data_IF_693386844386
#
_entry.id   IF_693386844386
#
_cell.length_a   1.000
_cell.length_b   1.000
_cell.length_c   1.000
_cell.angle_alpha   90.00
_cell.angle_beta   90.00
_cell.angle_gamma   90.00
#
_symmetry.space_group_name_H-M   'P 1'
#
loop_
_entity.id
_entity.type
_entity.pdbx_description
1 polymer ?
#
# COMPACT_ATOMS: atom_id res chain seq x y z
N UNK A 1 -5.80 -9.32 -5.11
CA UNK A 1 -5.02 -8.87 -4.77
C UNK A 1 -4.97 -8.27 -4.06
N UNK A 2 -5.41 -6.90 -3.66
CA UNK A 2 -5.30 -6.12 -2.54
C UNK A 2 -5.70 -6.64 -1.33
N UNK A 3 -6.63 -7.63 -0.91
CA UNK A 3 -6.53 -8.36 -0.03
C UNK A 3 -5.62 -9.15 0.21
N UNK A 4 -4.74 -9.74 -0.64
CA UNK A 4 -3.83 -10.85 -0.05
C UNK A 4 -2.83 -9.65 -0.07
N UNK A 5 -2.48 -8.50 -0.04
CA UNK A 5 -1.33 -7.48 0.14
C UNK A 5 -1.57 -7.02 1.93
N UNK A 6 -2.78 -6.46 1.81
CA UNK A 6 -3.55 -6.07 3.24
C UNK A 6 -3.41 -7.21 3.90
N UNK A 7 -3.56 -8.64 3.60
CA UNK A 7 -3.66 -10.01 4.47
C UNK A 7 -1.89 -10.21 5.02
N UNK A 8 -1.13 -9.77 3.65
CA UNK A 8 0.23 -9.38 4.16
C UNK A 8 0.44 -9.14 5.64
N UNK A 9 0.36 -7.33 5.19
CA UNK A 9 1.13 -6.45 5.87
C UNK A 9 0.13 -6.41 7.20
N UNK A 10 -0.95 -6.73 7.56
CA UNK A 10 -1.70 -7.51 9.00
C UNK A 10 -0.85 -8.56 9.69
N UNK A 11 -0.38 -9.45 8.97
CA UNK A 11 0.45 -10.53 9.48
C UNK A 11 2.14 -10.42 9.67
N UNK A 12 2.45 -9.16 9.26
CA UNK A 12 4.16 -9.11 9.03
C UNK A 12 4.35 -8.05 10.58
N UNK A 13 5.07 -8.61 11.66
CA UNK A 13 5.20 -8.10 12.93
C UNK A 13 5.67 -6.65 13.00
N UNK A 14 6.38 -6.50 11.63
CA UNK A 14 6.88 -4.64 11.42
C UNK A 14 5.98 -3.64 10.86
N UNK A 15 4.74 -4.77 10.40
CA UNK A 15 3.71 -3.90 9.20
C UNK A 15 2.49 -3.60 10.57
N UNK A 16 2.43 -4.48 10.75
CA UNK A 16 1.16 -4.95 11.63
C UNK A 16 0.89 -3.44 12.89
N UNK A 17 1.93 -2.99 13.52
CA UNK A 17 1.24 -2.57 15.03
C UNK A 17 0.90 -1.05 13.82
N UNK A 18 1.33 -0.79 12.46
CA UNK A 18 0.55 0.75 11.77
C UNK A 18 -1.11 0.20 11.77
N UNK A 19 -1.50 -1.07 11.87
CA UNK A 19 -3.26 -1.48 11.60
C UNK A 19 -3.87 -1.88 12.92
N UNK A 20 -2.91 -2.17 14.45
CA UNK A 20 -3.29 -3.08 15.49
C UNK A 20 -4.68 -1.81 15.84
N UNK A 21 -5.00 -1.10 16.37
CA UNK A 21 -5.69 0.01 16.68
C UNK A 21 -6.72 0.33 15.48
N UNK A 22 -6.60 0.07 14.22
CA UNK A 22 -7.85 0.29 13.38
C UNK A 22 -9.01 -0.87 13.69
N UNK A 23 -9.97 -0.42 14.07
CA UNK A 23 -11.23 -1.38 13.91
C UNK A 23 -11.95 -2.34 12.59
N UNK A 24 -12.43 -2.95 12.56
CA UNK A 24 -12.90 -3.68 10.84
C UNK A 24 -13.75 -2.26 10.41
N UNK A 25 -14.39 -1.90 10.73
CA UNK A 25 -14.96 -0.52 9.42
C UNK A 25 -13.97 0.18 9.02
N UNK A 26 -13.11 0.37 10.44
CA UNK A 26 -11.90 0.54 9.67
C UNK A 26 -10.81 0.64 8.59
N UNK A 27 -10.29 -0.82 8.90
CA UNK A 27 -9.70 -1.74 7.61
C UNK A 27 -10.55 -2.16 6.70
N UNK A 28 -11.76 -1.98 6.33
CA UNK A 28 -12.35 -1.93 5.53
C UNK A 28 -11.84 -0.60 4.37
N UNK A 29 -11.99 0.59 5.16
CA UNK A 29 -12.04 1.74 4.46
C UNK A 29 -10.89 1.68 3.82
N UNK A 30 -9.62 1.57 4.66
CA UNK A 30 -8.27 1.35 4.15
C UNK A 30 -7.98 0.94 2.77
N UNK A 31 -8.35 -0.98 2.96
CA UNK A 31 -8.52 -1.51 1.81
C UNK A 31 -8.90 -0.77 0.81
N UNK A 32 -10.62 -0.37 0.91
CA UNK A 32 -10.63 0.37 -0.39
C UNK A 32 -9.97 1.80 -1.11
N UNK A 33 -9.63 1.86 0.26
CA UNK A 33 -8.31 3.58 -0.11
C UNK A 33 -7.28 2.69 -1.34
N UNK A 34 -6.92 1.36 -1.02
CA UNK A 34 -5.56 0.85 -1.70
C UNK A 34 -5.80 0.46 -2.62
N UNK A 35 -7.55 -0.31 -2.90
CA UNK A 35 -8.23 -0.33 -4.17
C UNK A 35 -8.23 0.94 -5.17
N UNK A 36 -8.70 1.63 -4.67
CA UNK A 36 -8.85 3.13 -5.71
C UNK A 36 -7.46 4.10 -5.67
N UNK A 37 -6.50 3.88 -5.04
CA UNK A 37 -5.19 3.95 -5.35
C UNK A 37 -4.43 3.77 -6.45
N UNK A 38 -4.06 1.76 -6.01
CA UNK A 38 -3.59 1.34 -7.13
C UNK A 38 -4.16 1.39 -8.15
N UNK A 39 -5.21 1.59 -8.43
CA UNK A 39 -6.37 1.32 -9.97
C UNK A 39 -5.95 2.90 -10.53
N UNK A 40 -5.96 3.86 -9.82
CA UNK A 40 -5.84 5.24 -10.28
C UNK A 40 -4.50 4.98 -10.88
N UNK A 41 -3.35 4.59 -9.54
CA UNK A 41 -1.62 4.82 -10.40
C UNK A 41 -1.59 3.94 -11.40
N UNK A 42 -2.59 3.08 -11.63
CA UNK A 42 -2.40 1.91 -13.13
C UNK A 42 -3.45 2.57 -14.06
N UNK A 43 -3.63 3.58 -14.25
CA UNK A 43 -4.76 4.12 -15.17
C UNK A 43 -5.66 3.71 -15.21
N UNK A 44 -6.67 3.48 -13.96
CA UNK A 44 -7.75 2.48 -14.29
C UNK A 44 -8.61 3.90 -14.61
N UNK A 45 -9.76 3.46 -14.26
CA UNK A 45 -11.05 4.64 -14.21
C UNK A 45 -11.20 4.88 -12.58
N UNK A 46 -10.51 4.28 -11.95
CA UNK A 46 -11.04 4.86 -10.23
C UNK A 46 -10.47 6.21 -10.32
N UNK A 47 -11.40 6.98 -8.91
CA UNK A 47 -10.46 7.77 -8.42
C UNK A 47 -10.30 7.86 -6.87
N UNK A 48 -9.23 8.19 -6.69
CA UNK A 48 -8.46 8.29 -5.42
C UNK A 48 -9.06 9.63 -4.63
N UNK A 49 -10.59 9.52 -3.88
CA UNK A 49 -10.77 10.50 -3.04
C UNK A 49 -10.08 10.91 -1.87
N UNK A 50 -8.96 9.63 -1.33
CA UNK A 50 -8.36 9.88 0.16
C UNK A 50 -7.77 10.84 0.28
N UNK A 51 -7.23 11.52 1.58
CA UNK A 51 -6.21 12.08 1.98
C UNK A 51 -5.11 11.87 0.87
N UNK A 52 -3.86 13.07 1.05
CA UNK A 52 -2.71 13.09 -0.14
C UNK A 52 -1.86 12.18 1.15
N UNK A 53 -1.11 11.13 0.34
CA UNK A 53 -0.10 10.30 1.22
C UNK A 53 0.76 11.15 2.37
N UNK A 54 0.77 12.29 2.00
CA UNK A 54 1.62 12.81 3.05
C UNK A 54 0.82 12.91 4.10
N UNK A 55 -0.08 13.81 4.19
CA UNK A 55 -1.17 13.84 5.50
C UNK A 55 -1.71 12.49 5.77
N UNK A 56 -1.31 11.70 5.25
CA UNK A 56 -2.44 10.19 5.80
C UNK A 56 -0.97 9.66 6.25
N UNK A 57 -0.08 9.59 6.34
CA UNK A 57 1.36 8.95 6.60
C UNK A 57 1.91 9.49 8.06
N UNK A 58 1.75 11.18 7.79
CA UNK A 58 2.41 12.18 8.69
C UNK A 58 1.89 11.42 10.46
N UNK A 59 3.40 11.63 10.78
CA UNK A 59 3.25 11.56 12.39
C UNK A 59 3.23 9.67 12.57
N UNK A 60 3.12 8.99 11.91
CA UNK A 60 3.58 7.54 11.47
C UNK A 60 4.71 7.19 12.31
N UNK A 61 5.91 8.11 11.88
CA UNK A 61 7.21 7.57 11.78
C UNK A 61 7.48 6.25 11.12
N UNK A 62 6.93 6.38 9.90
CA UNK A 62 7.57 5.24 8.55
C UNK A 62 9.19 5.21 8.51
N UNK A 63 9.58 4.23 8.63
CA UNK A 63 11.19 3.70 8.41
C UNK A 63 11.29 3.37 7.17
N UNK A 64 12.30 3.81 6.62
CA UNK A 64 12.67 3.01 5.18
C UNK A 64 12.43 1.41 5.32
N UNK A 65 13.20 0.71 6.33
CA UNK A 65 13.21 -0.71 6.41
C UNK A 65 11.63 -1.28 6.14
N UNK A 66 10.32 -0.14 7.08
CA UNK A 66 9.08 -0.66 7.03
C UNK A 66 8.82 -0.69 5.37
N UNK A 67 8.83 0.42 5.43
CA UNK A 67 8.83 1.09 3.48
C UNK A 67 8.95 -0.32 2.59
N UNK A 68 10.16 -1.08 2.61
CA UNK A 68 10.78 -1.77 2.08
C UNK A 68 10.14 -3.10 2.02
N UNK A 69 9.73 -3.45 3.45
CA UNK A 69 8.78 -4.65 3.67
C UNK A 69 7.02 -4.07 3.06
N UNK A 70 6.69 -3.16 3.22
CA UNK A 70 5.16 -3.56 2.65
C UNK A 70 5.43 -3.27 1.31
N UNK A 71 6.38 -2.77 0.18
CA UNK A 71 6.51 -3.04 -1.38
C UNK A 71 7.15 -4.23 -1.03
N UNK A 72 8.02 -5.19 -0.80
CA UNK A 72 8.38 -6.59 -0.52
C UNK A 72 6.75 -7.09 -0.56
N UNK A 73 5.88 -7.00 0.15
CA UNK A 73 4.97 -7.86 0.15
C UNK A 73 3.95 -7.39 -0.85
N UNK A 74 3.92 -6.40 -2.00
CA UNK A 74 3.64 -6.15 -3.08
C UNK A 74 3.76 -6.28 -4.32
N UNK A 75 5.54 -6.28 -3.91
CA UNK A 75 5.94 -7.67 -5.22
C UNK A 75 5.38 -8.84 -5.20
N UNK A 76 5.41 -9.59 -3.32
CA UNK A 76 5.09 -11.12 -3.49
C UNK A 76 3.37 -11.34 -3.62
N UNK A 77 2.60 -10.17 -3.41
CA UNK A 77 1.67 -10.32 -4.13
C UNK A 77 1.41 -10.59 -5.67
N UNK A 78 2.07 -9.96 -6.30
CA UNK A 78 1.76 -9.51 -7.79
C UNK A 78 2.65 -10.76 -8.14
N UNK A 79 3.42 -11.47 -7.57
CA UNK A 79 3.90 -12.37 -8.29
C UNK A 79 2.91 -13.62 -8.20
N UNK A 80 2.18 -13.81 -6.53
CA UNK A 80 1.25 -14.68 -6.37
C UNK A 80 0.41 -14.82 -7.52
N UNK A 81 -0.66 -13.10 -8.17
CA UNK A 81 -1.56 -13.49 -9.28
C UNK A 81 -1.08 -13.96 -10.65
N UNK A 82 0.35 -13.52 -10.12
CA UNK A 82 1.00 -13.95 -12.19
C UNK A 82 0.86 -12.97 -13.00
N UNK A 83 1.16 -11.62 -11.82
CA UNK A 83 1.28 -10.34 -12.71
C UNK A 83 2.41 -9.99 -13.50
N UNK A 84 2.33 -9.72 -14.92
CA UNK A 84 3.56 -10.18 -15.74
C UNK A 84 4.14 -9.12 -15.55
N UNK A 85 5.81 -8.97 -15.89
CA UNK A 85 6.61 -7.96 -16.11
C UNK A 85 6.49 -6.77 -16.02
N UNK A 86 5.79 -6.56 -17.14
CA UNK A 86 6.30 -4.71 -17.66
C UNK A 86 4.79 -4.34 -16.36
N UNK A 87 3.48 -5.09 -16.03
CA UNK A 87 2.64 -4.69 -15.84
C UNK A 87 3.23 -4.39 -14.13
N UNK A 88 3.63 -5.20 -13.76
CA UNK A 88 4.48 -5.29 -12.10
C UNK A 88 5.11 -4.00 -11.96
N UNK A 89 6.13 -4.06 -13.28
CA UNK A 89 7.00 -2.92 -12.63
C UNK A 89 6.51 -1.34 -12.96
N UNK A 90 5.60 -1.31 -13.97
CA UNK A 90 4.77 0.02 -14.17
C UNK A 90 3.91 0.15 -12.58
N UNK A 91 3.49 -0.33 -11.86
CA UNK A 91 2.80 -0.22 -10.44
C UNK A 91 3.88 0.15 -9.46
N UNK A 92 5.21 -0.87 -9.32
CA UNK A 92 5.88 -0.74 -8.79
C UNK A 92 6.55 0.75 -8.74
N UNK A 93 6.84 1.48 -10.04
CA UNK A 93 6.90 2.30 -10.27
C UNK A 93 6.37 3.56 -9.48
N UNK A 94 4.86 3.32 -9.93
CA UNK A 94 4.21 4.44 -9.28
C UNK A 94 3.61 4.39 -7.88
N UNK A 95 4.10 3.51 -7.16
CA UNK A 95 4.61 3.43 -5.90
C UNK A 95 5.25 3.44 -5.09
N UNK A 96 6.37 3.59 -5.99
CA UNK A 96 8.07 4.06 -5.66
C UNK A 96 7.70 5.28 -5.99
N UNK A 97 7.31 6.03 -6.54
CA UNK A 97 6.94 7.55 -6.64
C UNK A 97 6.58 8.14 -5.37
N UNK A 98 5.52 7.44 -4.57
CA UNK A 98 4.95 7.95 -3.13
C UNK A 98 6.04 7.96 -1.89
N UNK A 99 7.09 7.45 -2.00
CA UNK A 99 7.96 7.33 -1.23
C UNK A 99 8.48 8.49 -0.20
N UNK A 100 9.03 9.37 -0.78
CA UNK A 100 8.88 10.94 0.04
C UNK A 100 7.93 11.12 0.34
N UNK A 101 6.91 10.87 0.15
CA UNK A 101 5.12 11.43 0.79
C UNK A 101 4.80 10.25 1.77
N UNK A 102 5.69 9.24 2.41
CA UNK A 102 5.59 8.11 3.19
C UNK A 102 6.30 8.36 4.78
N UNK A 103 7.79 7.78 3.90
CA UNK A 103 9.40 7.68 4.61
C UNK A 103 9.35 9.13 5.23
N UNK A 104 9.23 8.97 6.70
CA UNK A 104 9.60 10.10 7.20
C UNK A 104 8.39 11.21 7.90
N UNK A 105 7.33 11.28 7.30
CA UNK A 105 6.74 12.00 7.67
C UNK A 105 6.06 12.34 8.54
#
# INVERSE_FOLDING_TARGET
MVDDLLGRMLKDPDLEPFFRELQAGEKQRVRQMLVDQLCEATGGPCVYVGKDMKTVHTGMDITEPEWNKAVGHLVATLETFRVPAPERNELLGAVAALKDQIVGQ
#
